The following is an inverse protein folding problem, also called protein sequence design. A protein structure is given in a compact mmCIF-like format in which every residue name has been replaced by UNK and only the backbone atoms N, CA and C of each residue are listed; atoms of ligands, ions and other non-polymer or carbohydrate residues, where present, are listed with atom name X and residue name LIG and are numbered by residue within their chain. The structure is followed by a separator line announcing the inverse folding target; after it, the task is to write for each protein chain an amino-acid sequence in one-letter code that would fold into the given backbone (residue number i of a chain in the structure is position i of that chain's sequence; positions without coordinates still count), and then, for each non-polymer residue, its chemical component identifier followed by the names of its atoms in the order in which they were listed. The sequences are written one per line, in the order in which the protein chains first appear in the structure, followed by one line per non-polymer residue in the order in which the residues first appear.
data_IF_324970441968
#
_entry.id   IF_324970441968
#
_cell.length_a   1.000
_cell.length_b   1.000
_cell.length_c   1.000
_cell.angle_alpha   90.00
_cell.angle_beta   90.00
_cell.angle_gamma   90.00
#
_symmetry.space_group_name_H-M   'P 1'
#
loop_
_entity.id
_entity.type
_entity.pdbx_description
1 polymer ?
#
# COMPACT_ATOMS: atom_id res chain seq x y z
N UNK A 1 -14.07 -23.86 -37.22
CA UNK A 1 -14.18 -22.54 -36.16
C UNK A 1 -13.79 -22.97 -34.84
N UNK A 2 -12.69 -22.79 -35.06
CA UNK A 2 -12.29 -22.87 -33.04
C UNK A 2 -13.28 -21.60 -32.18
N UNK A 3 -13.95 -21.86 -31.39
CA UNK A 3 -14.63 -20.86 -30.39
C UNK A 3 -14.19 -20.39 -29.51
N UNK A 4 -13.29 -19.76 -29.97
CA UNK A 4 -12.75 -18.71 -28.76
C UNK A 4 -13.27 -18.62 -27.58
N UNK A 5 -13.02 -19.29 -26.30
CA UNK A 5 -13.86 -19.35 -25.20
C UNK A 5 -13.39 -17.86 -24.40
N UNK A 6 -14.07 -17.10 -24.73
CA UNK A 6 -14.03 -15.40 -23.78
C UNK A 6 -13.98 -15.50 -22.92
N UNK A 7 -13.19 -15.85 -22.49
CA UNK A 7 -13.09 -16.34 -20.75
C UNK A 7 -13.91 -14.76 -19.88
N UNK A 8 -15.42 -14.74 -19.47
CA UNK A 8 -15.92 -13.95 -18.76
C UNK A 8 -15.13 -13.10 -17.56
N UNK A 9 -14.90 -11.80 -17.91
CA UNK A 9 -13.79 -11.28 -16.72
C UNK A 9 -14.53 -11.07 -15.30
N UNK A 10 -13.71 -12.13 -14.55
CA UNK A 10 -13.74 -12.18 -13.00
C UNK A 10 -13.27 -11.35 -12.31
N UNK A 11 -13.39 -10.38 -11.43
CA UNK A 11 -12.71 -9.60 -10.32
C UNK A 11 -12.12 -11.11 -9.64
N UNK A 12 -12.34 -11.82 -9.53
CA UNK A 12 -11.43 -12.64 -8.32
C UNK A 12 -9.86 -12.85 -9.05
N UNK A 13 -9.55 -12.76 -10.23
CA UNK A 13 -8.31 -12.83 -10.98
C UNK A 13 -7.81 -11.27 -10.70
N UNK A 14 -8.17 -10.47 -10.65
CA UNK A 14 -7.39 -9.18 -10.68
C UNK A 14 -6.36 -8.84 -9.66
N UNK A 15 -4.93 -8.66 -10.15
CA UNK A 15 -3.94 -8.39 -9.61
C UNK A 15 -4.12 -6.83 -8.40
N UNK A 16 -3.75 -6.69 -6.77
CA UNK A 16 -4.03 -5.23 -6.35
C UNK A 16 -2.81 -4.49 -7.01
N UNK A 17 -3.11 -3.13 -6.16
CA UNK A 17 -2.56 -2.34 -6.57
C UNK A 17 -2.89 -2.13 -7.91
N UNK A 18 -3.38 -2.33 -9.10
CA UNK A 18 -3.28 -1.67 -10.38
C UNK A 18 -3.56 -0.65 -11.17
N UNK A 19 -4.74 -0.15 -10.55
CA UNK A 19 -4.76 1.46 -10.99
C UNK A 19 -3.55 2.24 -10.33
N UNK A 20 -3.26 2.24 -8.89
CA UNK A 20 -1.81 2.80 -8.67
C UNK A 20 -0.85 2.61 -9.27
N UNK A 21 -0.36 0.85 -9.48
CA UNK A 21 0.63 1.10 -10.42
C UNK A 21 1.05 1.73 -11.60
N UNK A 22 -0.34 1.31 -12.75
CA UNK A 22 -0.75 2.15 -13.85
C UNK A 22 -0.25 3.44 -13.93
N UNK A 23 -0.97 4.44 -13.19
CA UNK A 23 -0.84 5.78 -12.90
C UNK A 23 0.86 6.11 -12.12
N UNK A 24 1.31 5.11 -11.56
CA UNK A 24 2.91 5.40 -11.21
C UNK A 24 3.43 5.51 -12.35
N UNK A 25 3.43 4.27 -13.18
CA UNK A 25 4.11 4.26 -14.17
C UNK A 25 4.03 5.01 -15.02
N UNK A 26 2.94 5.73 -15.97
CA UNK A 26 2.36 6.90 -16.39
C UNK A 26 2.95 8.23 -16.16
N UNK A 27 2.94 8.17 -14.57
CA UNK A 27 3.91 10.10 -14.01
C UNK A 27 5.09 9.39 -14.15
N UNK A 28 5.65 8.07 -14.10
CA UNK A 28 6.76 7.88 -13.98
C UNK A 28 7.96 8.35 -15.29
N UNK A 29 6.88 7.95 -16.54
CA UNK A 29 7.56 7.59 -17.86
C UNK A 29 7.70 8.86 -18.09
N UNK A 30 7.35 9.95 -17.60
CA UNK A 30 7.99 11.61 -18.16
C UNK A 30 9.67 11.71 -17.41
N UNK A 31 9.54 10.98 -16.42
CA UNK A 31 11.42 11.28 -15.49
C UNK A 31 12.40 10.64 -16.86
N UNK A 32 13.25 11.47 -16.97
CA UNK A 32 14.49 11.28 -17.79
C UNK A 32 15.18 10.62 -17.09
N UNK A 33 16.06 9.26 -17.74
CA UNK A 33 16.73 7.75 -16.84
C UNK A 33 17.90 8.91 -16.33
N UNK A 34 18.74 8.06 -15.10
CA UNK A 34 19.40 8.57 -14.10
C UNK A 34 20.94 8.04 -15.57
N UNK A 35 21.79 9.17 -15.43
CA UNK A 35 23.27 8.97 -15.81
C UNK A 35 24.18 8.32 -15.07
N UNK A 36 25.10 7.89 -16.31
CA UNK A 36 26.32 6.98 -15.29
C UNK A 36 26.21 6.98 -13.99
N UNK A 37 26.96 8.51 -13.71
CA UNK A 37 27.33 9.41 -12.57
C UNK A 37 26.14 9.51 -11.51
N UNK A 38 25.43 9.56 -11.97
CA UNK A 38 24.16 9.89 -10.96
C UNK A 38 23.30 7.89 -10.39
N UNK A 39 23.77 7.31 -11.29
CA UNK A 39 23.71 5.75 -10.56
C UNK A 39 24.46 5.56 -9.58
N UNK A 40 25.99 5.76 -9.67
CA UNK A 40 27.22 5.75 -9.16
C UNK A 40 26.83 5.79 -7.86
N UNK A 41 26.49 7.19 -7.67
CA UNK A 41 26.48 7.72 -6.58
C UNK A 41 24.90 7.42 -5.26
N UNK A 42 23.81 6.66 -6.22
CA UNK A 42 22.72 6.30 -5.82
C UNK A 42 21.50 7.48 -6.14
N UNK A 43 21.51 8.12 -7.08
CA UNK A 43 20.38 8.90 -7.23
C UNK A 43 19.19 8.10 -7.84
N UNK A 44 18.37 8.39 -6.72
CA UNK A 44 16.75 7.73 -6.97
C UNK A 44 16.21 8.25 -8.73
N UNK A 45 15.65 7.15 -9.19
CA UNK A 45 15.61 6.57 -10.67
C UNK A 45 14.11 7.65 -10.23
N UNK A 46 13.16 7.43 -9.10
CA UNK A 46 11.66 7.69 -8.66
C UNK A 46 11.54 8.71 -9.17
N UNK A 47 11.01 9.21 -9.79
CA UNK A 47 10.69 11.10 -9.83
C UNK A 47 9.40 11.22 -8.85
N UNK A 48 9.71 12.54 -8.42
CA UNK A 48 8.94 13.49 -7.17
C UNK A 48 7.41 13.47 -7.33
N UNK A 49 7.07 13.31 -8.78
CA UNK A 49 5.48 13.24 -9.00
C UNK A 49 4.72 12.05 -8.87
N UNK A 50 5.81 10.78 -9.43
CA UNK A 50 5.67 9.71 -9.20
C UNK A 50 5.88 8.63 -7.33
N UNK A 51 6.44 10.03 -6.79
CA UNK A 51 6.89 8.57 -5.24
C UNK A 51 5.18 8.36 -4.81
N UNK A 52 4.39 9.44 -4.51
CA UNK A 52 2.99 9.16 -4.04
C UNK A 52 2.29 8.01 -4.95
N UNK A 53 2.46 7.87 -6.05
CA UNK A 53 1.90 6.46 -6.57
C UNK A 53 2.67 5.38 -6.46
N UNK A 54 3.90 5.55 -6.15
CA UNK A 54 4.82 4.77 -5.97
C UNK A 54 4.73 3.67 -4.75
N UNK A 55 4.52 5.10 -3.68
CA UNK A 55 4.62 4.57 -1.98
C UNK A 55 2.95 3.43 -2.06
N UNK A 56 2.24 4.59 -2.40
CA UNK A 56 0.46 3.57 -2.78
C UNK A 56 0.49 2.18 -3.05
N UNK A 57 1.36 1.85 -4.22
CA UNK A 57 1.00 0.69 -4.82
C UNK A 57 2.04 -0.41 -3.64
N UNK A 58 2.59 0.22 -3.17
CA UNK A 58 3.51 -0.25 -2.37
C UNK A 58 2.86 -0.78 -1.00
N UNK A 59 1.93 0.15 -0.70
CA UNK A 59 1.11 -0.45 0.30
C UNK A 59 -0.07 -1.42 0.15
N UNK A 60 -0.34 -0.82 -0.98
CA UNK A 60 -1.80 -2.28 -1.35
C UNK A 60 -0.94 -3.29 -1.99
N UNK A 61 0.15 -3.43 -2.31
CA UNK A 61 0.64 -4.75 -2.27
C UNK A 61 1.04 -5.53 -1.05
N UNK A 62 1.47 -4.71 -0.32
CA UNK A 62 2.19 -5.22 1.29
C UNK A 62 0.32 -5.55 1.91
N UNK A 63 -0.33 -4.81 1.56
CA UNK A 63 -1.86 -5.30 2.31
C UNK A 63 -2.18 -6.86 1.62
N UNK A 64 -2.03 -6.49 0.58
CA UNK A 64 -2.50 -8.39 -0.47
C UNK A 64 -1.59 -8.95 0.12
N UNK A 65 -0.34 -8.93 0.11
CA UNK A 65 0.57 -10.13 0.50
C UNK A 65 -0.29 -10.53 1.70
N UNK A 66 -0.29 -9.63 2.92
CA UNK A 66 -1.13 -9.99 4.08
C UNK A 66 -2.17 -11.07 3.93
N UNK A 67 -2.86 -10.44 3.08
CA UNK A 67 -4.47 -10.91 3.29
C UNK A 67 -4.66 -12.59 3.13
N UNK A 68 -3.20 -12.98 1.72
CA UNK A 68 -3.11 -14.14 0.93
C UNK A 68 -2.81 -14.86 2.13
N UNK A 69 -2.54 -14.56 3.68
CA UNK A 69 -2.73 -15.51 4.70
C UNK A 69 -3.28 -16.26 5.48
N UNK A 70 -5.02 -15.50 5.10
CA UNK A 70 -6.44 -15.54 5.47
C UNK A 70 -6.60 -17.06 5.43
N UNK A 71 -6.02 -17.81 4.68
CA UNK A 71 -6.77 -18.88 4.44
C UNK A 71 -8.06 -19.87 4.18
N UNK A 72 -8.28 -20.71 3.79
CA UNK A 72 -9.89 -21.22 3.80
C UNK A 72 -10.99 -20.50 4.26
N UNK A 73 -11.62 -20.18 3.25
CA UNK A 73 -12.86 -19.46 3.60
C UNK A 73 -13.66 -18.11 3.90
N UNK A 74 -11.80 -17.48 3.49
CA UNK A 74 -11.90 -16.47 2.74
C UNK A 74 -11.76 -15.96 1.50
N UNK A 75 -12.57 -14.85 0.62
CA UNK A 75 -12.01 -14.48 -0.30
C UNK A 75 -11.56 -12.97 -0.43
N UNK A 76 -10.43 -12.65 -1.61
CA UNK A 76 -10.11 -11.07 -1.09
C UNK A 76 -10.40 -11.06 -3.16
N UNK A 77 -11.23 -9.71 -3.37
CA UNK A 77 -10.79 -9.32 -4.50
C UNK A 77 -10.48 -7.90 -4.62
N UNK A 78 -9.17 -7.68 -5.29
CA UNK A 78 -8.54 -6.90 -5.68
C UNK A 78 -8.41 -5.75 -6.73
N UNK A 79 -8.14 -4.49 -6.57
CA UNK A 79 -8.83 -2.85 -7.45
C UNK A 79 -10.29 -3.12 -7.92
N UNK A 80 -11.43 -3.63 -7.26
CA UNK A 80 -12.44 -3.57 -7.11
C UNK A 80 -13.25 -2.05 -7.88
N UNK A 81 -13.85 -1.84 -8.82
CA UNK A 81 -14.22 -0.83 -9.51
C UNK A 81 -15.49 -0.52 -8.63
N UNK A 82 -15.45 1.38 -8.36
CA UNK A 82 -17.04 1.89 -7.63
C UNK A 82 -16.62 3.03 -8.23
N UNK A 83 -17.73 3.05 -9.14
CA UNK A 83 -18.30 4.03 -9.55
C UNK A 83 -17.77 4.57 -11.05
N UNK A 84 -18.57 5.58 -11.08
CA UNK A 84 -18.14 6.51 -12.80
C UNK A 84 -16.77 7.22 -12.65
N UNK A 85 -15.74 6.96 -12.23
CA UNK A 85 -14.87 7.60 -11.95
C UNK A 85 -13.50 6.64 -12.03
N UNK A 86 -12.37 7.31 -11.61
CA UNK A 86 -11.08 5.99 -11.82
C UNK A 86 -10.68 5.86 -10.22
N UNK A 87 -11.58 5.87 -8.98
CA UNK A 87 -11.11 5.34 -8.28
C UNK A 87 -11.98 3.85 -7.71
N UNK A 88 -10.52 2.99 -7.55
CA UNK A 88 -11.02 1.64 -7.13
C UNK A 88 -11.07 1.71 -5.66
N UNK A 89 -11.57 0.66 -5.47
CA UNK A 89 -11.51 -0.08 -3.94
C UNK A 89 -10.28 -1.19 -3.98
N UNK A 90 -9.28 -0.26 -2.83
CA UNK A 90 -7.94 -1.41 -3.00
C UNK A 90 -8.01 -2.89 -2.95
N UNK A 91 -9.12 -3.35 -1.59
CA UNK A 91 -9.64 -4.39 -1.20
C UNK A 91 -11.30 -4.86 -0.88
N UNK A 92 -11.61 -5.53 -1.42
CA UNK A 92 -13.39 -6.38 -0.75
C UNK A 92 -12.70 -7.99 -0.10
N UNK A 93 -12.83 -7.69 0.96
CA UNK A 93 -12.50 -9.53 1.87
C UNK A 93 -14.18 -9.72 2.49
N UNK A 94 -14.25 -10.91 1.89
CA UNK A 94 -15.40 -11.76 2.25
C UNK A 94 -14.87 -12.74 2.91
N UNK A 95 -15.50 -12.80 4.44
CA UNK A 95 -15.71 -14.31 5.23
C UNK A 95 -16.10 -14.20 6.26
N UNK A 96 -16.26 -15.22 6.79
CA UNK A 96 -16.98 -15.98 8.43
C UNK A 96 -17.62 -14.89 9.05
N UNK A 97 -16.62 -13.34 9.14
CA UNK A 97 -16.64 -12.45 10.19
C UNK A 97 -17.56 -11.65 9.38
N UNK A 98 -18.00 -11.86 7.96
CA UNK A 98 -18.49 -10.53 7.34
C UNK A 98 -17.48 -10.37 5.77
N UNK A 99 -18.29 -8.96 5.38
CA UNK A 99 -17.85 -8.09 4.45
C UNK A 99 -17.17 -6.90 4.91
N UNK A 100 -15.85 -6.76 4.27
CA UNK A 100 -15.52 -5.42 4.50
C UNK A 100 -14.41 -5.19 3.37
N UNK A 101 -14.65 -3.53 3.36
CA UNK A 101 -13.42 -2.63 2.45
C UNK A 101 -12.49 -2.36 3.44
N UNK A 102 -11.32 -2.76 2.69
CA UNK A 102 -9.81 -2.36 3.25
C UNK A 102 -9.14 -1.56 2.22
N UNK A 103 -9.39 0.00 2.35
CA UNK A 103 -8.52 1.37 2.30
C UNK A 103 -6.97 1.42 2.54
N UNK A 104 -5.67 1.07 1.60
CA UNK A 104 -4.69 1.06 2.37
C UNK A 104 -3.87 2.72 2.52
N UNK A 105 -3.20 3.18 3.24
CA UNK A 105 -2.83 4.27 3.38
C UNK A 105 -0.83 4.04 4.24
N UNK A 106 -0.38 4.06 2.91
CA UNK A 106 1.21 4.18 3.40
C UNK A 106 1.58 5.47 3.69
N UNK A 107 2.17 5.25 5.23
CA UNK A 107 2.83 6.77 5.83
C UNK A 107 4.17 6.22 6.06
N UNK A 108 5.06 5.67 5.26
CA UNK A 108 6.53 5.44 5.57
C UNK A 108 7.08 6.75 6.53
N UNK A 109 7.71 5.99 7.55
CA UNK A 109 8.37 7.17 8.27
C UNK A 109 7.64 7.98 8.77
N UNK A 110 6.42 8.23 9.19
CA UNK A 110 5.55 8.81 9.63
C UNK A 110 4.92 8.72 10.61
N UNK A 111 4.16 9.79 11.34
CA UNK A 111 3.68 9.42 12.83
C UNK A 111 1.80 9.69 12.41
N UNK A 112 1.19 8.55 12.77
CA UNK A 112 0.04 8.53 12.44
C UNK A 112 -0.83 8.87 13.47
N UNK A 113 -1.62 9.21 14.16
CA UNK A 113 -2.80 9.68 15.45
C UNK A 113 -3.97 9.66 14.91
N UNK A 114 -4.67 8.45 15.93
CA UNK A 114 -6.29 8.32 15.81
C UNK A 114 -6.91 8.65 16.66
N UNK A 115 -8.06 9.46 16.16
CA UNK A 115 -9.20 9.91 17.00
C UNK A 115 -10.35 9.16 16.35
N UNK A 116 -11.80 9.96 17.07
CA UNK A 116 -13.06 9.39 16.69
C UNK A 116 -13.55 9.56 15.37
N UNK A 117 -13.25 10.86 15.42
CA UNK A 117 -13.52 11.81 14.07
C UNK A 117 -12.70 11.89 13.37
N UNK A 118 -11.04 11.42 13.12
CA UNK A 118 -10.30 12.02 12.23
C UNK A 118 -9.02 11.08 11.99
N UNK A 119 -8.82 11.15 11.16
CA UNK A 119 -6.87 10.71 11.27
C UNK A 119 -5.76 11.97 10.96
N UNK A 120 -4.58 12.45 11.80
CA UNK A 120 -3.76 13.09 11.53
C UNK A 120 -2.44 12.53 10.96
N UNK A 121 -1.87 12.88 10.24
CA UNK A 121 -0.51 11.99 9.75
C UNK A 121 0.00 13.54 9.54
N UNK A 122 1.52 13.37 10.38
CA UNK A 122 1.92 14.21 10.86
C UNK A 122 1.99 15.74 11.56
N UNK A 123 0.69 15.88 11.63
CA UNK A 123 -0.13 16.74 12.27
C UNK A 123 -0.70 17.60 11.06
N UNK A 124 -1.10 16.51 10.18
CA UNK A 124 -1.86 17.33 9.08
C UNK A 124 -3.05 16.07 9.16
N UNK A 125 -4.56 17.31 9.16
CA UNK A 125 -5.71 16.45 8.91
C UNK A 125 -6.35 15.81 7.63
N UNK A 126 -6.52 14.57 7.71
CA UNK A 126 -7.11 13.63 6.53
C UNK A 126 -8.40 13.71 6.59
N UNK A 127 -9.09 13.31 5.40
CA UNK A 127 -10.40 12.72 5.09
C UNK A 127 -10.75 10.92 4.98
N UNK A 128 -9.65 10.38 5.43
CA UNK A 128 -9.49 9.03 5.27
C UNK A 128 -11.08 8.60 5.70
N UNK A 129 -11.34 8.49 7.09
CA UNK A 129 -12.49 8.07 7.71
C UNK A 129 -13.51 8.07 6.77
N UNK A 130 -14.19 9.34 6.61
CA UNK A 130 -15.23 9.95 5.57
C UNK A 130 -15.05 8.86 4.22
N UNK A 131 -13.73 8.86 3.33
CA UNK A 131 -13.52 8.43 2.39
C UNK A 131 -14.06 6.61 2.18
N UNK A 132 -13.51 6.14 3.30
CA UNK A 132 -13.64 4.89 3.87
C UNK A 132 -14.81 4.69 4.26
N UNK A 133 -15.68 5.16 4.99
CA UNK A 133 -17.05 5.15 5.15
C UNK A 133 -17.93 5.11 3.90
N UNK A 134 -17.61 6.32 3.07
CA UNK A 134 -18.54 6.87 1.86
C UNK A 134 -18.50 5.45 1.41
N UNK A 135 -17.25 5.11 0.70
CA UNK A 135 -16.89 3.73 -0.06
C UNK A 135 -17.32 2.38 0.46
N UNK A 136 -17.77 2.13 1.77
CA UNK A 136 -18.26 0.43 2.67
C UNK A 136 -19.74 0.87 2.33
N UNK A 137 -20.11 2.01 2.36
CA UNK A 137 -21.43 2.29 2.15
C UNK A 137 -21.91 1.78 0.71
N UNK A 138 -21.22 2.17 -0.10
CA UNK A 138 -21.54 2.51 -1.17
C UNK A 138 -21.17 0.69 -2.03
N UNK A 139 -20.30 0.09 -1.71
CA UNK A 139 -20.11 -1.39 -1.62
C UNK A 139 -21.15 -2.39 -1.07
N UNK A 140 -22.06 -1.88 0.15
CA UNK A 140 -23.27 -2.57 0.71
C UNK A 140 -23.89 -2.23 -0.01
N UNK A 141 -24.64 -1.00 -0.25
CA UNK A 141 -25.71 -0.97 -1.32
C UNK A 141 -25.79 -1.75 -2.59
N UNK A 142 -24.39 -1.68 -3.34
CA UNK A 142 -24.07 -2.74 -4.52
C UNK A 142 -24.17 -4.03 -4.66
N UNK A 143 -23.32 -4.47 -3.51
CA UNK A 143 -23.27 -6.04 -3.09
C UNK A 143 -25.10 -6.65 -2.33
N UNK A 144 -25.83 -5.66 -2.03
CA UNK A 144 -26.88 -5.75 -1.54
C UNK A 144 -27.87 -5.97 -2.51
N UNK A 145 -27.45 -5.62 -3.59
CA UNK A 145 -28.54 -5.05 -4.74
C UNK A 145 -28.28 -6.78 -5.74
N UNK A 146 -27.02 -6.65 -5.56
CA UNK A 146 -26.60 -7.71 -6.72
C UNK A 146 -26.89 -9.39 -6.20
N UNK A 147 -27.12 -9.16 -4.28
CA UNK A 147 -27.50 -10.29 -3.54
C UNK A 147 -28.76 -11.12 -3.55
N UNK A 148 -29.27 -9.70 -3.83
CA UNK A 148 -30.82 -9.84 -2.91
C UNK A 148 -31.12 -9.98 -2.24
N UNK A 149 -30.17 -9.89 -1.32
CA UNK A 149 -30.46 -9.75 0.27
C UNK A 149 -29.55 -8.12 0.83
N UNK A 150 -29.48 -7.93 1.91
CA UNK A 150 -28.99 -7.09 2.93
C UNK A 150 -27.32 -7.45 3.04
N UNK A 151 -26.44 -6.67 3.00
CA UNK A 151 -24.82 -7.14 2.83
C UNK A 151 -24.59 -5.64 3.68
N UNK A 152 -24.18 -6.13 5.20
CA UNK A 152 -23.00 -5.54 5.93
C UNK A 152 -22.02 -4.76 5.58
N UNK A 153 -21.23 -4.06 4.93
CA UNK A 153 -19.82 -3.67 4.98
C UNK A 153 -19.27 -3.43 6.28
N UNK A 154 -17.98 -3.74 6.57
CA UNK A 154 -17.06 -2.49 7.77
C UNK A 154 -16.45 -2.22 6.79
N UNK A 155 -15.87 -0.42 6.61
CA UNK A 155 -14.64 0.05 6.35
C UNK A 155 -13.85 -0.32 7.05
N UNK A 156 -12.64 -0.46 6.68
CA UNK A 156 -11.12 -0.92 7.76
C UNK A 156 -9.91 -0.22 6.73
N UNK A 157 -9.71 0.62 7.71
CA UNK A 157 -8.11 1.66 6.63
C UNK A 157 -7.17 0.67 7.46
N UNK A 158 -6.19 0.31 7.07
CA UNK A 158 -4.89 -0.52 7.15
C UNK A 158 -3.51 0.50 6.61
N UNK A 159 -3.17 0.87 7.85
CA UNK A 159 -1.85 1.99 7.99
C UNK A 159 -0.62 0.69 7.66
N UNK A 160 0.42 1.08 6.56
CA UNK A 160 1.10 0.59 6.33
C UNK A 160 2.62 1.51 6.40
N UNK A 161 3.32 0.70 7.00
CA UNK A 161 4.75 1.74 7.16
C UNK A 161 4.76 2.94 8.09
N UNK A 162 3.86 2.86 8.50
CA UNK A 162 4.13 3.98 9.70
C UNK A 162 5.30 3.74 10.56
N UNK A 163 6.00 4.89 11.14
CA UNK A 163 6.72 4.84 12.04
C UNK A 163 6.41 4.31 13.15
N UNK A 164 5.06 5.50 14.37
CA UNK A 164 4.29 5.78 15.04
C UNK A 164 2.88 5.49 14.65
N UNK A 165 2.17 4.66 15.20
CA UNK A 165 0.16 5.22 15.05
C UNK A 165 -0.13 5.22 16.57
N UNK A 166 -0.49 6.34 17.10
CA UNK A 166 -1.51 6.59 18.65
C UNK A 166 -2.75 6.66 17.93
N UNK A 167 -3.41 5.65 18.74
CA UNK A 167 -4.63 5.28 18.73
C UNK A 167 -5.24 6.24 20.24
N UNK A 168 -5.81 7.39 20.27
CA UNK A 168 -6.21 8.16 21.26
C UNK A 168 -7.95 7.24 21.43
N UNK A 169 -8.37 7.25 20.15
CA UNK A 169 -9.99 7.49 20.77
C UNK A 169 -9.87 6.46 18.82
N UNK A 170 -10.57 5.19 19.45
CA UNK A 170 -11.24 4.66 18.19
C UNK A 170 -12.51 5.30 17.30
N UNK A 171 -12.32 5.72 16.54
CA UNK A 171 -13.88 5.86 15.15
C UNK A 171 -15.09 4.35 15.97
N UNK A 172 -15.99 4.91 15.94
CA UNK A 172 -17.53 4.28 15.74
C UNK A 172 -17.23 3.49 14.56
N UNK A 173 -17.32 4.15 13.16
CA UNK A 173 -17.92 3.53 12.55
C UNK A 173 -17.15 2.84 11.16
N UNK A 174 -15.47 3.02 11.61
CA UNK A 174 -14.19 2.65 10.79
C UNK A 174 -13.58 2.03 11.55
N UNK A 175 -13.14 0.84 11.25
CA UNK A 175 -11.68 0.04 11.83
C UNK A 175 -10.46 0.86 11.31
N UNK A 176 -9.15 1.17 11.94
CA UNK A 176 -8.14 1.43 11.60
C UNK A 176 -7.04 0.99 12.29
N UNK A 177 -6.35 -0.08 11.40
CA UNK A 177 -5.25 -1.16 12.03
C UNK A 177 -4.08 -1.34 11.36
N UNK A 178 -3.01 -1.20 12.03
CA UNK A 178 -1.57 -1.38 11.30
C UNK A 178 -1.88 -2.80 10.55
N UNK A 179 -0.93 -2.28 9.45
CA UNK A 179 -1.08 -3.90 8.18
C UNK A 179 -0.84 -4.85 8.75
N UNK A 180 0.29 -5.01 10.02
CA UNK A 180 0.78 -6.14 11.34
C UNK A 180 -0.57 -6.74 12.04
N UNK A 181 -1.69 -6.00 11.91
CA UNK A 181 -2.64 -6.38 12.65
C UNK A 181 -3.75 -6.50 11.87
N UNK A 182 -4.04 -7.02 10.75
CA UNK A 182 -5.24 -6.85 9.87
C UNK A 182 -5.74 -8.50 10.06
N UNK A 183 -4.73 -9.32 9.29
CA UNK A 183 -4.94 -10.86 9.24
C UNK A 183 -5.67 -10.90 10.85
N UNK A 184 -4.90 -11.06 11.67
CA UNK A 184 -4.90 -11.34 12.86
C UNK A 184 -6.32 -10.80 13.36
N UNK A 185 -6.81 -9.78 13.13
CA UNK A 185 -7.93 -9.05 13.64
C UNK A 185 -9.19 -9.28 12.79
N UNK A 186 -8.99 -9.87 11.54
CA UNK A 186 -10.26 -10.33 10.97
C UNK A 186 -10.28 -11.51 11.19
N UNK A 187 -9.08 -12.52 11.43
CA UNK A 187 -9.67 -13.76 12.11
C UNK A 187 -9.78 -13.93 13.23
N UNK A 188 -9.90 -13.21 13.95
CA UNK A 188 -10.66 -13.28 15.55
C UNK A 188 -11.50 -12.77 15.64
N UNK A 189 -12.78 -12.19 14.39
CA UNK A 189 -13.97 -11.77 14.29
C UNK A 189 -14.98 -12.56 15.15
N UNK A 190 -16.12 -12.33 16.13
CA UNK A 190 -17.04 -14.00 15.65
C UNK A 190 -17.42 -14.36 14.25
N UNK A 191 -17.71 -15.54 13.80
CA UNK A 191 -18.41 -15.74 12.51
C UNK A 191 -19.67 -15.07 12.66
N UNK A 192 -20.26 -14.14 11.67
CA UNK A 192 -21.57 -13.92 11.22
C UNK A 192 -22.14 -14.66 10.26
N UNK A 193 -21.58 -15.42 9.19
CA UNK A 193 -22.05 -15.90 8.18
C UNK A 193 -21.79 -17.25 8.42
N UNK A 194 -22.17 -17.99 7.41
CA UNK A 194 -22.15 -19.23 6.98
C UNK A 194 -21.36 -19.62 5.88
N UNK A 195 -20.59 -20.74 5.71
CA UNK A 195 -19.78 -21.19 4.87
C UNK A 195 -20.21 -20.83 3.47
N UNK A 196 -21.74 -21.29 3.17
CA UNK A 196 -22.39 -21.14 2.23
C UNK A 196 -22.88 -19.63 1.63
N UNK A 197 -22.70 -19.02 2.63
CA UNK A 197 -23.48 -17.63 2.69
C UNK A 197 -21.99 -16.98 1.88
N UNK A 198 -21.07 -17.63 2.20
CA UNK A 198 -19.96 -16.58 1.91
C UNK A 198 -19.72 -17.60 0.79
N UNK A 199 -19.58 -18.09 0.47
CA UNK A 199 -19.36 -18.64 -1.14
C UNK A 199 -20.21 -18.42 -2.16
N UNK A 200 -21.69 -17.90 -1.33
CA UNK A 200 -22.72 -17.19 -2.70
C UNK A 200 -22.00 -15.62 -2.67
N UNK A 201 -21.82 -15.27 -1.66
CA UNK A 201 -21.21 -13.71 -1.56
C UNK A 201 -20.12 -13.31 -2.43
N UNK A 202 -19.39 -14.43 -2.69
CA UNK A 202 -17.43 -14.46 -3.03
C UNK A 202 -18.17 -14.68 -4.74
N UNK A 203 -18.84 -15.33 -5.12
CA UNK A 203 -19.58 -15.80 -6.29
C UNK A 203 -20.20 -14.30 -7.04
N UNK A 204 -21.04 -13.81 -6.18
CA UNK A 204 -21.77 -12.41 -6.46
C UNK A 204 -20.73 -11.28 -6.77
N UNK A 205 -20.18 -11.17 -5.59
CA UNK A 205 -19.18 -10.08 -5.91
C UNK A 205 -17.77 -10.22 -6.74
N UNK A 206 -17.64 -11.44 -7.34
CA UNK A 206 -16.71 -11.68 -8.32
C UNK A 206 -16.86 -11.12 -9.67
N UNK A 207 -18.68 -11.42 -9.69
CA UNK A 207 -19.18 -10.73 -11.09
C UNK A 207 -19.06 -9.14 -11.40
N UNK A 208 -18.44 -8.92 -12.83
CA UNK A 208 -18.41 -7.25 -12.46
C UNK A 208 -19.73 -6.33 -12.63
N UNK A 209 -20.83 -7.47 -13.11
CA UNK A 209 -22.13 -7.20 -12.98
C UNK A 209 -22.56 -6.62 -11.58
N UNK A 210 -22.40 -6.88 -10.76
CA UNK A 210 -22.12 -6.95 -9.33
C UNK A 210 -21.97 -5.19 -8.84
N UNK A 211 -20.83 -4.39 -9.99
CA UNK A 211 -20.24 -3.09 -10.35
C UNK A 211 -20.44 -2.14 -11.22
N UNK A 212 -21.04 -1.30 -10.53
CA UNK A 212 -21.26 -0.07 -11.66
C UNK A 212 -20.22 0.25 -12.66
N UNK A 213 -20.37 -0.26 -14.06
CA UNK A 213 -19.37 0.01 -15.16
C UNK A 213 -17.95 -0.38 -14.70
N UNK A 214 -17.12 -1.63 -15.40
CA UNK A 214 -15.80 -2.13 -15.66
C UNK A 214 -15.63 -0.75 -16.20
N UNK A 215 -14.20 0.18 -15.88
CA UNK A 215 -13.34 0.30 -16.68
C UNK A 215 -12.57 -1.21 -17.33
N UNK A 216 -12.48 -1.33 -18.80
CA UNK A 216 -11.47 -2.03 -19.47
C UNK A 216 -10.31 -2.71 -18.25
N UNK A 217 -10.23 -3.62 -18.05
CA UNK A 217 -8.69 -4.40 -17.27
C UNK A 217 -7.34 -3.54 -17.47
N UNK A 218 -7.30 -2.97 -17.03
CA UNK A 218 -5.97 -2.08 -17.63
C UNK A 218 -4.90 -3.04 -17.40
N UNK A 219 -4.16 -3.20 -18.42
CA UNK A 219 -3.05 -4.39 -18.64
C UNK A 219 -1.71 -3.92 -18.25
N UNK A 220 -2.17 -3.98 -16.29
CA UNK A 220 -0.97 -2.67 -15.93
C UNK A 220 0.68 -3.78 -15.78
N UNK A 221 1.59 -3.21 -16.95
CA UNK A 221 2.66 -4.11 -16.92
C UNK A 221 3.44 -4.09 -15.51
N UNK A 222 2.99 -5.19 -14.35
CA UNK A 222 3.35 -4.92 -12.86
C UNK A 222 5.61 -5.59 -13.12
N UNK A 223 5.32 -6.45 -14.38
CA UNK A 223 7.04 -6.31 -14.45
C UNK A 223 7.55 -4.90 -14.08
N UNK A 224 6.93 -3.74 -15.28
CA UNK A 224 7.65 -2.58 -15.05
C UNK A 224 8.03 -1.89 -13.71
N UNK A 225 6.62 -2.42 -13.01
CA UNK A 225 6.74 -1.89 -11.45
C UNK A 225 7.58 -2.61 -10.49
N UNK A 226 8.05 -3.55 -10.82
CA UNK A 226 9.14 -4.48 -10.26
C UNK A 226 10.45 -3.89 -10.02
N UNK A 227 10.43 -4.02 -12.11
CA UNK A 227 12.10 -3.25 -12.64
C UNK A 227 12.53 -1.96 -11.65
N UNK A 228 11.07 -0.90 -11.82
CA UNK A 228 11.11 0.28 -11.30
C UNK A 228 11.51 0.41 -9.68
N UNK A 229 11.27 -0.59 -8.91
CA UNK A 229 11.06 -0.71 -7.27
C UNK A 229 12.45 -1.56 -7.02
N UNK A 230 12.78 -2.62 -7.67
CA UNK A 230 14.25 -3.11 -7.98
C UNK A 230 15.50 -1.81 -7.92
N UNK A 231 15.29 -0.91 -8.85
CA UNK A 231 16.30 -0.15 -9.56
C UNK A 231 16.50 1.45 -8.33
N UNK A 232 15.11 1.40 -7.59
CA UNK A 232 14.95 2.19 -6.65
C UNK A 232 15.75 1.86 -5.09
N UNK A 233 15.21 0.53 -5.21
CA UNK A 233 16.08 -0.16 -3.70
C UNK A 233 17.81 -0.06 -4.27
N UNK A 234 17.96 -0.70 -5.28
CA UNK A 234 18.98 -0.32 -6.09
C UNK A 234 20.12 0.90 -5.50
N UNK A 235 19.49 2.09 -5.72
CA UNK A 235 19.81 3.54 -5.71
C UNK A 235 19.68 3.61 -4.19
N UNK A 236 19.00 3.12 -3.47
CA UNK A 236 19.02 3.63 -2.23
C UNK A 236 20.46 2.78 -1.13
N UNK A 237 20.34 1.30 -1.83
CA UNK A 237 21.64 0.82 -1.28
C UNK A 237 23.03 1.46 -1.41
N UNK A 238 23.32 2.23 -2.58
CA UNK A 238 24.30 2.56 -2.96
C UNK A 238 24.47 4.38 -2.51
N UNK A 239 23.46 4.74 -2.07
CA UNK A 239 23.16 5.35 -1.03
C UNK A 239 23.79 5.47 0.07
N UNK A 240 23.30 4.97 0.97
CA UNK A 240 23.79 4.63 1.94
C UNK A 240 24.85 3.96 1.89
N UNK A 241 25.39 3.20 1.20
CA UNK A 241 27.40 2.68 1.06
C UNK A 241 27.65 3.92 1.20
N UNK A 242 27.74 5.04 0.16
CA UNK A 242 28.20 6.62 -0.06
C UNK A 242 28.47 7.18 1.22
N UNK A 243 27.43 7.13 1.88
CA UNK A 243 27.07 8.03 3.50
C UNK A 243 27.90 7.16 4.15
N UNK A 244 28.16 5.84 4.30
CA UNK A 244 28.90 5.03 5.04
C UNK A 244 30.50 5.25 4.66
N UNK A 245 30.85 5.48 3.45
CA UNK A 245 32.05 5.69 3.03
C UNK A 245 32.89 7.10 3.41
N UNK A 246 32.03 7.77 3.07
CA UNK A 246 32.20 9.13 3.04
C UNK A 246 32.31 9.60 5.27
N UNK A 247 31.67 9.02 5.81
CA UNK A 247 31.94 8.71 7.27
C UNK A 247 33.24 7.97 7.63
N UNK A 248 33.38 7.25 7.24
CA UNK A 248 34.70 6.39 7.66
C UNK A 248 35.63 6.71 6.96
N UNK A 249 35.86 7.06 5.88
CA UNK A 249 37.34 8.21 5.66
C UNK A 249 37.12 9.48 6.41
N UNK A 250 36.16 10.18 6.29
CA UNK A 250 36.79 11.04 7.89
C UNK A 250 37.22 10.88 8.92
N UNK A 251 36.61 9.42 9.23
CA UNK A 251 37.21 9.19 10.46
C UNK A 251 38.33 8.55 10.26
N UNK A 252 38.75 7.48 9.30
CA UNK A 252 40.16 7.09 8.69
C UNK A 252 41.19 8.22 8.98
N UNK A 253 41.14 9.32 8.22
CA UNK A 253 42.11 10.77 8.17
C UNK A 253 41.81 11.30 9.58
N UNK A 254 41.10 11.38 9.94
CA UNK A 254 40.96 12.36 11.49
C UNK A 254 42.23 11.16 12.54
N UNK A 255 42.17 9.95 12.51
CA UNK A 255 42.46 8.85 13.10
C UNK A 255 44.21 9.16 12.68
N UNK A 256 44.65 9.44 11.23
CA UNK A 256 45.75 9.19 10.89
C UNK A 256 46.10 10.66 11.20
N UNK A 257 45.71 11.59 11.42
CA UNK A 257 46.47 12.83 12.32
C UNK A 257 46.73 13.19 13.46
N UNK A 258 45.85 12.08 14.24
CA UNK A 258 45.40 11.93 15.43
C UNK A 258 47.66 12.57 15.87
N UNK A 259 48.51 11.99 15.66
CA UNK A 259 49.92 11.49 15.48
C UNK A 259 50.36 13.22 15.50
N UNK A 260 49.93 13.67 14.64
CA UNK A 260 50.27 14.77 13.92
C UNK A 260 49.76 15.85 15.06
N UNK A 261 48.85 15.65 15.07
CA UNK A 261 48.19 16.78 16.25
C UNK A 261 49.03 16.69 17.83
N UNK A 262 49.34 15.37 18.14
CA UNK A 262 50.00 15.38 19.10
C UNK A 262 51.08 15.48 19.20
N UNK A 263 52.12 15.59 18.68
CA UNK A 263 53.06 16.06 18.22
C UNK A 263 53.01 17.60 18.26
N UNK A 264 52.43 18.20 17.27
CA UNK A 264 52.50 19.86 17.72
C UNK A 264 51.93 20.50 19.14
N UNK A 265 50.99 19.59 19.82
CA UNK A 265 50.48 20.06 20.78
C UNK A 265 52.05 19.89 21.93
N UNK A 266 52.58 18.58 22.02
CA UNK A 266 53.76 18.21 22.66
C UNK A 266 54.71 19.59 22.94
N UNK A 267 55.20 19.72 21.35
CA UNK A 267 56.38 20.96 20.68
C UNK A 267 55.57 22.47 21.30
N UNK A 268 54.44 23.01 21.24
CA UNK A 268 53.96 24.00 21.74
C UNK A 268 53.96 24.21 24.10
N UNK A 269 53.64 22.84 24.41
CA UNK A 269 54.28 22.60 25.72
C UNK A 269 55.44 22.23 26.22
N UNK A 270 56.00 22.09 24.93
CA UNK A 270 57.78 22.10 25.89
C UNK A 270 58.69 23.65 25.50
N UNK A 271 58.03 24.72 24.43
CA UNK A 271 58.77 26.09 24.55
C UNK A 271 58.18 26.65 25.31
#
# INVERSE_FOLDING_TARGET
MSTEHVATPSLANRRPAASVIAECLRVQASVPPNTAVQRFFGVSPLGHDAEPWYLGALGELEVARRLDALGRGWFVLHSVPIGTGSSDLDHVVIGPAGVFTINTKHHRGQHVWVAAKRILVSGQRTDHLRNAAHEAKRTSKLLSAAAGAPVEVTPTIAIVGAKRMTVRERPADVVVLREVELVRWLRRRRAALAPEQVERLAVVAAQPSAWQRMPEAEVVDHGAFERLRVDVDRASRRRVGWAFGLVAGLGLAGWAALPLVSEAISAMLAG
#
